data_IF_276718662046
#
_entry.id   IF_276718662046
#
_cell.length_a   1.000
_cell.length_b   1.000
_cell.length_c   1.000
_cell.angle_alpha   90.00
_cell.angle_beta   90.00
_cell.angle_gamma   90.00
#
_symmetry.space_group_name_H-M   'P 1'
#
loop_
_entity.id
_entity.type
_entity.pdbx_description
1 polymer ?
#
# COMPACT_ATOMS: atom_id res chain seq x y z
N UNK A 1 -4.98 -12.52 13.96
CA UNK A 1 -5.04 -13.24 12.74
C UNK A 1 -4.83 -12.13 11.44
N UNK A 2 -3.80 -11.69 11.65
CA UNK A 2 -3.74 -10.41 10.24
C UNK A 2 -2.64 -11.01 10.09
N UNK A 3 -1.25 -12.16 10.36
CA UNK A 3 -0.15 -12.10 9.88
C UNK A 3 -0.68 -13.54 8.67
N UNK A 4 -1.57 -14.01 8.22
CA UNK A 4 -2.10 -14.88 7.75
C UNK A 4 -2.52 -14.51 6.13
N UNK A 5 -2.86 -13.67 5.75
CA UNK A 5 -2.89 -13.11 4.42
C UNK A 5 -1.63 -12.68 3.80
N UNK A 6 -0.60 -12.44 4.33
CA UNK A 6 0.65 -12.28 4.23
C UNK A 6 1.36 -12.93 2.88
N UNK A 7 1.67 -14.19 3.87
CA UNK A 7 2.55 -15.25 3.91
C UNK A 7 1.48 -16.16 2.46
N UNK A 8 0.45 -15.76 1.76
CA UNK A 8 -0.46 -16.55 1.15
C UNK A 8 -0.44 -14.83 -0.36
N UNK A 9 0.06 -14.17 -0.28
CA UNK A 9 0.55 -13.60 -1.42
C UNK A 9 1.68 -13.75 -2.31
N UNK A 10 1.75 -13.88 -3.38
CA UNK A 10 2.47 -14.15 -4.52
C UNK A 10 4.06 -13.37 -4.03
N UNK A 11 5.07 -13.47 -4.38
CA UNK A 11 6.33 -12.79 -3.90
C UNK A 11 6.07 -11.41 -4.67
N UNK A 12 5.68 -11.44 -5.42
CA UNK A 12 5.73 -9.78 -6.17
C UNK A 12 4.48 -9.22 -5.82
N UNK A 13 3.21 -9.61 -5.37
CA UNK A 13 1.86 -8.86 -4.70
C UNK A 13 2.97 -8.24 -3.03
N UNK A 14 3.68 -9.42 -2.55
CA UNK A 14 4.33 -8.75 -1.41
C UNK A 14 5.20 -7.42 -1.33
N UNK A 15 5.94 -7.91 -2.52
CA UNK A 15 7.29 -6.74 -2.67
C UNK A 15 6.62 -5.66 -2.90
N UNK A 16 5.40 -5.23 -4.22
CA UNK A 16 5.00 -4.13 -4.44
C UNK A 16 4.50 -3.48 -3.32
N UNK A 17 3.40 -4.31 -2.24
CA UNK A 17 2.85 -4.14 -1.31
C UNK A 17 3.95 -3.05 -0.20
N UNK A 18 5.33 -4.08 0.11
CA UNK A 18 6.19 -3.67 0.64
C UNK A 18 6.68 -2.28 0.47
N UNK A 19 6.85 -2.39 -1.02
CA UNK A 19 7.84 -1.26 -1.56
C UNK A 19 6.73 0.31 -1.51
N UNK A 20 5.68 0.28 -1.62
CA UNK A 20 5.12 1.30 -1.67
C UNK A 20 4.25 1.78 -0.05
N UNK A 21 4.44 0.92 0.70
CA UNK A 21 3.61 1.21 1.99
C UNK A 21 5.41 1.90 2.43
N UNK A 22 6.03 1.42 2.35
CA UNK A 22 7.48 2.48 2.95
C UNK A 22 7.69 3.32 2.44
N UNK A 23 7.40 3.95 0.71
CA UNK A 23 7.73 4.88 0.34
C UNK A 23 6.24 6.12 1.50
N UNK A 24 5.28 5.39 1.55
CA UNK A 24 3.96 5.92 2.30
C UNK A 24 4.21 6.24 3.59
N UNK A 25 4.70 5.63 4.34
CA UNK A 25 5.04 5.65 5.64
C UNK A 25 6.61 6.65 5.82
N UNK A 26 7.47 6.54 5.36
CA UNK A 26 9.09 6.75 5.73
C UNK A 26 9.25 7.84 4.73
N UNK A 27 8.75 8.04 3.29
CA UNK A 27 9.36 9.31 2.53
C UNK A 27 8.48 10.20 2.46
N UNK A 28 8.91 11.55 3.08
CA UNK A 28 7.91 12.29 2.73
C UNK A 28 7.71 13.15 1.27
N UNK A 29 8.54 13.30 0.71
CA UNK A 29 8.97 13.67 -0.50
C UNK A 29 7.97 12.95 -1.31
N UNK A 30 7.39 11.60 -1.25
CA UNK A 30 7.01 10.92 -2.13
C UNK A 30 5.01 11.18 -1.95
N UNK A 31 4.44 11.59 -2.59
CA UNK A 31 3.00 11.51 -2.55
C UNK A 31 2.40 10.06 -2.58
N UNK A 32 1.42 10.05 -1.36
CA UNK A 32 1.03 8.48 -1.03
C UNK A 32 0.22 7.98 -2.29
N UNK A 33 -0.62 8.91 -3.11
CA UNK A 33 -1.34 8.70 -4.26
C UNK A 33 -0.43 8.10 -5.58
N UNK A 34 0.82 8.62 -5.26
CA UNK A 34 1.74 8.15 -6.93
C UNK A 34 1.99 7.19 -6.37
N UNK A 35 2.67 6.68 -5.63
CA UNK A 35 3.24 5.11 -4.83
C UNK A 35 2.14 4.23 -4.94
N UNK A 36 0.52 4.75 -4.95
CA UNK A 36 -0.46 3.65 -5.39
C UNK A 36 -0.45 3.40 -6.31
N UNK A 37 -0.31 4.79 -7.56
CA UNK A 37 -0.85 4.56 -8.77
C UNK A 37 0.31 3.54 -9.40
N UNK A 38 1.58 3.88 -8.91
CA UNK A 38 3.02 3.08 -9.47
C UNK A 38 2.66 1.60 -8.71
N UNK A 39 2.49 0.99 -7.53
CA UNK A 39 2.20 0.02 -7.37
C UNK A 39 1.43 -0.86 -8.57
N UNK A 40 0.07 -0.28 -8.12
CA UNK A 40 -1.15 -0.66 -9.31
C UNK A 40 -0.43 -1.37 -10.51
N UNK A 41 0.47 -0.28 -10.94
CA UNK A 41 1.66 -0.73 -12.55
C UNK A 41 2.11 -1.77 -12.89
N UNK A 42 2.53 -1.43 -11.46
CA UNK A 42 3.49 -3.25 -11.65
C UNK A 42 2.81 -4.29 -10.99
N UNK A 43 1.51 -4.54 -10.31
CA UNK A 43 0.93 -5.09 -10.00
C UNK A 43 -0.01 -5.73 -11.12
N UNK A 44 0.16 -4.91 -12.34
CA UNK A 44 -0.74 -5.62 -13.55
C UNK A 44 0.55 -5.90 -14.80
N UNK A 45 1.33 -5.09 -14.70
CA UNK A 45 2.62 -5.95 -15.35
C UNK A 45 3.61 -7.05 -15.25
N UNK A 46 3.45 -7.45 -13.58
CA UNK A 46 4.33 -8.20 -12.58
C UNK A 46 3.72 -9.42 -12.38
N UNK A 47 2.50 -8.94 -11.92
CA UNK A 47 1.45 -10.09 -11.02
C UNK A 47 0.37 -11.06 -11.68
N UNK A 48 -0.97 -11.18 -11.05
CA UNK A 48 -1.98 -11.72 -11.74
C UNK A 48 -3.00 -10.89 -11.77
N UNK A 49 -4.13 -11.30 -12.67
CA UNK A 49 -5.08 -10.59 -13.26
C UNK A 49 -5.63 -10.03 -11.78
N UNK A 50 -5.87 -10.71 -10.85
CA UNK A 50 -6.66 -10.21 -9.64
C UNK A 50 -5.51 -9.27 -8.97
N UNK A 51 -4.13 -8.71 -9.28
CA UNK A 51 -2.90 -8.33 -8.09
C UNK A 51 -3.29 -6.76 -8.18
N UNK A 52 -3.74 -6.22 -9.61
CA UNK A 52 -3.90 -4.60 -9.72
C UNK A 52 -5.14 -3.90 -8.63
N UNK A 53 -6.06 -5.01 -8.52
CA UNK A 53 -7.40 -4.51 -7.49
C UNK A 53 -7.04 -5.06 -6.23
N UNK A 54 -5.89 -5.84 -6.05
CA UNK A 54 -6.12 -6.14 -4.32
C UNK A 54 -4.80 -5.34 -3.95
N UNK A 55 -3.84 -5.02 -4.92
CA UNK A 55 -2.81 -3.80 -4.57
C UNK A 55 -3.80 -2.37 -4.40
N UNK A 56 -4.25 -1.93 -5.14
CA UNK A 56 -5.03 -0.92 -4.67
C UNK A 56 -5.91 -1.05 -3.47
N UNK A 57 -6.42 -1.96 -3.04
CA UNK A 57 -7.27 -1.78 -2.35
C UNK A 57 -6.86 -1.43 -1.12
N UNK A 58 -5.54 -2.38 -0.82
CA UNK A 58 -4.60 -2.89 0.38
C UNK A 58 -3.96 -0.74 0.81
N UNK A 59 -3.38 -0.78 0.01
CA UNK A 59 -3.01 0.57 -0.06
C UNK A 59 -3.74 1.57 0.10
N UNK A 60 -5.13 1.85 -0.46
CA UNK A 60 -6.10 2.82 -0.01
C UNK A 60 -6.17 2.88 1.21
N UNK A 61 -6.24 1.35 1.93
CA UNK A 61 -6.95 1.32 3.59
C UNK A 61 -5.79 1.85 4.34
N UNK A 62 -4.20 1.47 4.06
CA UNK A 62 -3.16 2.28 4.68
C UNK A 62 -3.15 3.59 4.69
N UNK A 63 -3.45 4.36 3.23
CA UNK A 63 -3.63 5.92 2.81
C UNK A 63 -4.73 6.27 3.70
N UNK A 64 -6.07 5.77 4.03
CA UNK A 64 -7.30 5.90 4.69
C UNK A 64 -6.45 5.44 6.43
N UNK A 65 -5.90 4.89 6.56
CA UNK A 65 -5.67 4.64 8.14
C UNK A 65 -4.23 5.63 8.92
N UNK A 66 -3.58 6.58 7.47
CA UNK A 66 -2.94 7.09 7.39
C UNK A 66 -2.91 8.60 8.12
N UNK A 67 -3.97 8.98 7.30
CA UNK A 67 -4.86 10.37 7.11
C UNK A 67 -6.01 10.16 8.41
N UNK A 68 -6.64 9.31 9.57
CA UNK A 68 -6.96 9.41 10.34
C UNK A 68 -6.12 9.74 11.72
N UNK A 69 -4.76 9.00 11.50
CA UNK A 69 -3.97 9.28 12.21
C UNK A 69 -3.34 10.61 12.36
N UNK A 70 -3.34 11.27 11.62
CA UNK A 70 -2.87 13.08 11.35
C UNK A 70 -3.97 13.61 11.76
N UNK A 71 -5.40 13.36 11.58
CA UNK A 71 -6.40 14.08 12.01
C UNK A 71 -6.59 14.59 13.13
N UNK A 72 -6.20 13.59 14.05
CA UNK A 72 -6.51 13.13 15.20
C UNK A 72 -5.37 13.73 16.47
N UNK A 73 -4.50 14.34 16.30
CA UNK A 73 -3.37 14.34 16.92
C UNK A 73 -3.26 16.26 17.43
N UNK A 74 -4.56 16.71 16.92
CA UNK A 74 -4.57 18.12 17.19
C UNK A 74 -5.11 18.83 18.65
N UNK A 75 -5.11 18.05 19.30
CA UNK A 75 -5.64 18.87 21.05
C UNK A 75 -4.80 18.15 22.04
N UNK A 76 -3.42 18.77 22.21
CA UNK A 76 -3.46 18.75 23.72
C UNK A 76 -2.33 20.21 23.99
#
# INVERSE_FOLDING_TARGET
>A
LTNWRLDRLSAIDRNVLRLAAAEMLFFDDVPPLVSIQEAVQLAEKYGTGESPRFVNGVLDALMRHQTARTSGGGTS
#
